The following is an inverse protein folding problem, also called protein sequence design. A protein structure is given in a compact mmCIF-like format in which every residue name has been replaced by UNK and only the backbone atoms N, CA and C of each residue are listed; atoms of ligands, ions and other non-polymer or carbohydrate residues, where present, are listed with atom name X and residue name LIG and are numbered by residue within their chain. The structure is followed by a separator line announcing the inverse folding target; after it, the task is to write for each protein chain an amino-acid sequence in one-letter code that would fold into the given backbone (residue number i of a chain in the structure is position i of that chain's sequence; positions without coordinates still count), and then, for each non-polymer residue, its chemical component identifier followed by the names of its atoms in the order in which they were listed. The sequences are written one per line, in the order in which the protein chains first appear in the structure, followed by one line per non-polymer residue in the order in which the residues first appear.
data_IF_624278441575
#
_entry.id   IF_624278441575
#
_cell.length_a   1.000
_cell.length_b   1.000
_cell.length_c   1.000
_cell.angle_alpha   90.00
_cell.angle_beta   90.00
_cell.angle_gamma   90.00
#
_symmetry.space_group_name_H-M   'P 1'
#
loop_
_entity.id
_entity.type
_entity.pdbx_description
1 polymer ?
#
# COMPACT_ATOMS: atom_id res chain seq x y z
N UNK A 1 25.74 -17.08 -9.35
CA UNK A 1 24.37 -18.18 -8.25
C UNK A 1 24.99 -19.15 -7.08
N UNK A 2 25.98 -20.17 -7.78
CA UNK A 2 26.28 -21.59 -6.77
C UNK A 2 26.72 -20.92 -5.47
N UNK A 3 27.51 -19.91 -5.92
CA UNK A 3 28.47 -19.54 -4.34
C UNK A 3 27.63 -18.39 -3.28
N UNK A 4 26.14 -17.78 -3.98
CA UNK A 4 25.48 -17.46 -3.05
C UNK A 4 24.40 -18.15 -2.37
N UNK A 5 23.96 -19.14 -3.26
CA UNK A 5 23.62 -20.41 -2.65
C UNK A 5 23.79 -20.96 -1.08
N UNK A 6 25.73 -21.64 -1.79
CA UNK A 6 26.23 -22.09 -0.95
C UNK A 6 26.44 -21.29 0.38
N UNK A 7 26.61 -20.26 0.60
CA UNK A 7 26.57 -19.35 1.73
C UNK A 7 25.72 -19.49 2.21
N UNK A 8 24.50 -18.42 1.84
CA UNK A 8 23.18 -18.12 2.29
C UNK A 8 22.46 -19.70 3.08
N UNK A 9 22.69 -21.07 2.10
CA UNK A 9 21.60 -21.87 2.42
C UNK A 9 22.64 -23.07 3.25
N UNK A 10 23.72 -23.39 2.52
CA UNK A 10 24.00 -24.92 2.38
C UNK A 10 25.19 -24.65 3.69
N UNK A 11 25.69 -23.48 4.37
CA UNK A 11 27.07 -23.34 5.20
C UNK A 11 26.29 -22.43 5.96
N UNK A 12 25.18 -22.26 6.02
CA UNK A 12 24.20 -20.80 6.74
C UNK A 12 24.56 -21.80 8.34
N UNK A 13 24.76 -21.70 9.32
CA UNK A 13 24.46 -22.20 10.70
C UNK A 13 22.66 -21.97 11.19
N UNK A 14 22.18 -20.51 10.93
CA UNK A 14 21.14 -20.53 11.62
C UNK A 14 19.99 -20.61 10.02
N UNK A 15 20.05 -21.00 9.66
CA UNK A 15 19.02 -22.17 8.08
C UNK A 15 18.89 -23.75 8.60
N UNK A 16 20.02 -23.93 8.95
CA UNK A 16 20.45 -25.59 9.02
C UNK A 16 19.80 -25.78 10.42
N UNK A 17 19.34 -24.83 11.44
CA UNK A 17 18.89 -24.65 13.04
C UNK A 17 20.34 -24.90 14.17
N UNK A 18 21.12 -24.84 13.63
CA UNK A 18 22.39 -24.91 14.94
C UNK A 18 22.58 -23.84 16.09
N UNK A 19 22.19 -23.18 15.13
CA UNK A 19 21.79 -21.86 16.54
C UNK A 19 20.35 -21.46 16.74
N UNK A 20 20.40 -20.95 18.22
CA UNK A 20 19.13 -20.53 18.49
C UNK A 20 18.07 -19.86 17.41
N UNK A 21 17.06 -19.40 17.68
CA UNK A 21 16.00 -18.97 16.93
C UNK A 21 16.70 -17.06 17.29
N UNK A 22 17.00 -16.96 18.65
CA UNK A 22 17.45 -15.32 19.00
C UNK A 22 18.87 -15.06 17.53
N UNK A 23 19.54 -16.08 17.52
CA UNK A 23 20.63 -16.03 16.57
C UNK A 23 19.81 -15.08 15.19
N UNK A 24 18.87 -15.26 14.97
CA UNK A 24 18.56 -15.09 13.81
C UNK A 24 18.49 -12.97 13.65
N UNK A 25 18.43 -12.54 14.51
CA UNK A 25 18.07 -11.34 14.83
C UNK A 25 19.44 -10.59 15.70
N UNK A 26 20.31 -11.36 15.32
CA UNK A 26 21.73 -11.24 15.97
C UNK A 26 22.81 -11.16 14.50
N UNK A 27 22.27 -12.39 13.76
CA UNK A 27 23.28 -12.70 12.28
C UNK A 27 22.66 -11.76 11.22
N UNK A 28 23.37 -11.42 10.27
CA UNK A 28 23.12 -11.01 9.26
C UNK A 28 22.67 -12.33 8.23
N UNK A 29 22.05 -12.04 7.08
CA UNK A 29 21.58 -12.66 5.97
C UNK A 29 22.44 -14.22 5.62
N UNK A 30 23.55 -13.98 5.88
CA UNK A 30 24.49 -15.37 5.72
C UNK A 30 25.29 -15.90 6.77
N UNK A 31 24.26 -15.71 7.93
CA UNK A 31 25.05 -15.82 9.02
C UNK A 31 26.01 -15.75 9.94
N UNK A 32 26.30 -14.67 9.68
CA UNK A 32 27.52 -13.99 10.12
C UNK A 32 26.66 -12.64 11.02
N UNK A 33 27.55 -12.93 12.56
CA UNK A 33 27.32 -11.79 13.45
C UNK A 33 27.22 -10.63 13.24
N UNK A 34 26.31 -9.65 13.14
CA UNK A 34 26.25 -8.06 12.29
C UNK A 34 27.20 -7.40 13.10
N UNK A 35 28.00 -7.50 14.57
CA UNK A 35 28.74 -6.78 15.11
C UNK A 35 30.52 -7.05 14.81
N UNK A 36 30.42 -8.44 13.99
CA UNK A 36 31.38 -8.53 13.00
C UNK A 36 31.88 -7.94 12.13
N UNK A 37 33.03 -7.33 11.81
CA UNK A 37 33.69 -6.52 10.77
C UNK A 37 33.80 -7.08 9.30
N UNK A 38 33.73 -8.64 9.65
CA UNK A 38 33.19 -9.31 7.84
C UNK A 38 31.94 -9.47 7.80
N UNK A 39 31.15 -9.18 8.41
CA UNK A 39 29.21 -9.36 8.17
C UNK A 39 29.42 -8.11 7.03
N UNK A 40 28.74 -8.66 6.09
CA UNK A 40 27.96 -8.09 4.97
C UNK A 40 26.70 -7.35 5.20
N UNK A 41 26.27 -6.48 6.80
CA UNK A 41 25.29 -5.74 7.16
C UNK A 41 23.71 -6.10 6.92
N UNK A 42 23.73 -7.27 6.17
CA UNK A 42 22.41 -7.57 5.30
C UNK A 42 21.40 -8.10 5.97
N UNK A 43 20.67 -6.83 7.18
CA UNK A 43 20.01 -7.60 8.11
C UNK A 43 18.28 -7.97 7.24
N UNK A 44 18.20 -9.90 7.76
CA UNK A 44 17.21 -10.22 7.25
C UNK A 44 16.37 -11.39 7.81
N UNK A 45 16.32 -10.90 8.91
CA UNK A 45 15.62 -12.03 10.05
C UNK A 45 14.57 -12.74 9.20
N UNK A 46 13.34 -12.33 9.21
CA UNK A 46 12.38 -12.95 8.88
C UNK A 46 12.54 -13.38 7.55
N UNK A 47 13.22 -13.45 6.62
CA UNK A 47 13.61 -14.26 5.29
C UNK A 47 14.65 -15.23 5.48
N UNK A 48 15.52 -15.35 6.80
CA UNK A 48 16.18 -16.36 7.09
C UNK A 48 15.30 -17.63 7.82
N UNK A 49 14.38 -17.14 8.80
CA UNK A 49 13.34 -17.88 9.09
C UNK A 49 12.50 -18.73 8.04
N UNK A 50 12.23 -18.47 7.12
CA UNK A 50 11.57 -18.99 6.13
C UNK A 50 12.46 -20.28 5.18
N UNK A 51 14.28 -20.03 5.39
CA UNK A 51 14.78 -20.68 5.20
C UNK A 51 15.03 -21.90 6.02
N UNK A 52 15.08 -21.26 7.25
CA UNK A 52 15.04 -22.44 8.18
C UNK A 52 13.77 -23.48 8.59
N UNK A 53 12.30 -22.64 8.37
CA UNK A 53 11.50 -23.72 8.13
C UNK A 53 11.76 -24.54 7.02
N UNK A 54 11.46 -23.91 5.75
CA UNK A 54 12.20 -24.71 4.84
C UNK A 54 12.86 -26.07 4.86
N UNK A 55 14.10 -25.74 5.20
CA UNK A 55 14.65 -26.76 5.73
C UNK A 55 14.42 -27.87 6.49
N UNK A 56 13.83 -27.81 7.57
CA UNK A 56 13.09 -28.45 8.43
C UNK A 56 12.04 -29.23 7.56
N UNK A 57 11.26 -28.60 7.02
CA UNK A 57 10.12 -29.48 5.96
C UNK A 57 10.75 -30.32 5.35
N UNK A 58 12.50 -29.93 4.28
CA UNK A 58 12.73 -30.59 2.93
C UNK A 58 13.62 -31.03 3.08
N UNK A 59 14.84 -30.75 3.72
CA UNK A 59 16.06 -30.76 4.26
C UNK A 59 16.55 -29.37 3.11
N UNK A 60 18.00 -30.09 2.22
CA UNK A 60 18.60 -29.31 0.95
C UNK A 60 17.97 -29.52 -0.35
N UNK A 61 16.75 -29.89 -0.09
CA UNK A 61 15.96 -30.51 -1.54
C UNK A 61 15.93 -29.48 -2.63
N UNK A 62 16.20 -29.28 -3.60
CA UNK A 62 16.25 -27.75 -4.25
C UNK A 62 15.15 -28.16 -4.67
N UNK A 63 14.12 -28.90 -5.40
CA UNK A 63 12.60 -28.77 -5.38
C UNK A 63 11.83 -27.76 -4.64
N UNK A 64 11.74 -27.91 -2.84
CA UNK A 64 11.00 -27.03 -2.05
C UNK A 64 10.93 -25.40 -2.61
N UNK A 65 12.18 -25.11 -2.77
CA UNK A 65 12.95 -23.71 -2.41
C UNK A 65 12.81 -23.27 -3.76
N UNK A 66 12.46 -23.86 -4.81
CA UNK A 66 12.15 -23.26 -6.37
C UNK A 66 10.53 -23.38 -6.25
N UNK A 67 9.76 -24.56 -5.50
CA UNK A 67 8.21 -24.84 -5.47
C UNK A 67 8.07 -23.09 -4.44
N UNK A 68 8.38 -22.76 -3.13
CA UNK A 68 8.17 -21.45 -2.77
C UNK A 68 8.28 -20.62 -3.67
N UNK A 69 9.84 -20.24 -3.81
CA UNK A 69 9.54 -19.40 -4.94
C UNK A 69 8.86 -18.64 -5.68
N UNK A 70 8.19 -20.25 -6.31
CA UNK A 70 6.79 -20.17 -7.46
C UNK A 70 5.78 -19.89 -6.58
N UNK A 71 5.78 -20.20 -5.70
CA UNK A 71 4.37 -20.04 -4.96
C UNK A 71 4.60 -18.37 -4.82
N UNK A 72 5.36 -18.15 -4.01
CA UNK A 72 5.20 -16.62 -3.38
C UNK A 72 5.52 -15.60 -5.43
N UNK A 73 5.91 -15.62 -6.08
CA UNK A 73 5.65 -15.24 -8.10
C UNK A 73 3.90 -15.24 -7.61
N UNK A 74 3.33 -16.29 -7.30
CA UNK A 74 1.81 -16.33 -8.02
C UNK A 74 0.96 -15.43 -6.93
N UNK A 75 1.67 -15.60 -5.73
CA UNK A 75 0.96 -14.51 -4.84
C UNK A 75 1.14 -12.90 -5.33
N UNK A 76 2.88 -12.56 -5.60
CA UNK A 76 2.58 -11.18 -5.63
C UNK A 76 1.78 -10.76 -7.18
N UNK A 77 2.04 -11.81 -7.76
CA UNK A 77 1.36 -11.66 -9.24
C UNK A 77 -0.08 -11.37 -9.12
N UNK A 78 -0.84 -11.99 -8.17
CA UNK A 78 -2.37 -12.23 -8.09
C UNK A 78 -2.78 -10.86 -7.06
N UNK A 79 -1.24 -10.28 -6.14
CA UNK A 79 -1.22 -8.78 -5.24
C UNK A 79 -1.28 -7.55 -6.52
N UNK A 80 -0.53 -7.96 -7.07
CA UNK A 80 -0.52 -6.68 -8.28
C UNK A 80 -1.25 -6.46 -9.04
N UNK A 81 -2.40 -7.61 -9.55
CA UNK A 81 -3.67 -7.78 -10.04
C UNK A 81 -4.90 -6.82 -9.50
N UNK A 82 -4.59 -7.38 -7.67
CA UNK A 82 -5.43 -6.65 -6.95
C UNK A 82 -5.13 -4.99 -7.18
N UNK A 83 -3.98 -4.69 -6.82
CA UNK A 83 -3.96 -3.14 -7.01
C UNK A 83 -3.61 -2.62 -7.97
N UNK A 84 -3.79 -3.30 -8.98
CA UNK A 84 -4.29 -2.77 -10.41
C UNK A 84 -5.37 -2.38 -10.61
N UNK A 85 -6.55 -3.35 -9.76
CA UNK A 85 -7.93 -3.19 -9.55
C UNK A 85 -8.57 -1.79 -9.05
N UNK A 86 -7.60 -1.66 -7.67
CA UNK A 86 -7.81 -0.23 -6.53
C UNK A 86 -7.29 0.90 -7.30
N UNK A 87 -6.01 0.98 -8.62
CA UNK A 87 -6.01 2.30 -9.14
C UNK A 87 -6.42 2.70 -10.21
N UNK A 88 -6.60 1.54 -11.02
CA UNK A 88 -7.34 1.90 -12.37
C UNK A 88 -8.68 2.10 -12.47
N UNK A 89 -9.10 3.43 -13.39
CA UNK A 89 -10.30 3.77 -13.55
C UNK A 89 -11.29 2.60 -14.21
N UNK A 90 -12.81 2.67 -14.16
CA UNK A 90 -13.74 1.83 -14.42
C UNK A 90 -13.44 1.44 -16.08
N UNK A 91 -13.28 2.32 -16.44
CA UNK A 91 -12.98 2.35 -18.31
C UNK A 91 -12.30 0.98 -18.60
N UNK A 92 -10.82 1.13 -18.12
CA UNK A 92 -9.61 0.53 -18.76
C UNK A 92 -9.26 -0.57 -17.77
N UNK A 93 -10.45 -1.01 -16.92
CA UNK A 93 -10.27 -1.95 -15.43
C UNK A 93 -9.67 -2.93 -16.12
N UNK A 94 -10.54 -3.91 -16.91
CA UNK A 94 -10.63 -5.28 -17.64
C UNK A 94 -9.59 -5.60 -18.15
N UNK A 95 -9.21 -4.89 -19.39
CA UNK A 95 -7.87 -4.64 -20.19
C UNK A 95 -6.34 -4.79 -19.31
N UNK A 96 -6.58 -3.62 -18.36
CA UNK A 96 -5.58 -3.05 -17.78
C UNK A 96 -5.14 -3.51 -16.68
N UNK A 97 -5.77 -4.57 -15.89
CA UNK A 97 -5.64 -5.73 -14.60
C UNK A 97 -5.02 -6.66 -15.57
N UNK A 98 -5.69 -6.90 -16.72
CA UNK A 98 -4.98 -8.06 -17.23
C UNK A 98 -3.27 -8.21 -17.69
N UNK A 99 -3.37 -7.40 -18.66
CA UNK A 99 -2.03 -6.76 -18.95
C UNK A 99 -1.10 -6.14 -17.65
N UNK A 100 -1.51 -6.25 -17.14
CA UNK A 100 -0.57 -5.78 -15.61
C UNK A 100 -0.12 -7.34 -14.87
N UNK A 101 -1.09 -8.06 -14.98
CA UNK A 101 -1.16 -9.52 -14.37
C UNK A 101 0.02 -10.43 -15.33
N UNK A 102 0.01 -9.99 -16.65
CA UNK A 102 0.66 -11.28 -17.24
C UNK A 102 2.06 -10.35 -17.82
N UNK A 103 2.16 -8.96 -17.96
CA UNK A 103 3.15 -8.29 -17.79
C UNK A 103 4.07 -8.90 -16.61
N UNK A 104 3.56 -8.85 -15.31
CA UNK A 104 4.25 -8.70 -14.20
C UNK A 104 4.49 -10.54 -14.09
N UNK A 105 3.67 -11.32 -14.51
CA UNK A 105 4.12 -12.38 -14.71
C UNK A 105 4.70 -13.10 -15.35
N UNK A 106 4.79 -12.48 -16.56
CA UNK A 106 6.21 -13.12 -17.68
C UNK A 106 7.46 -12.46 -17.77
N UNK A 107 7.57 -10.93 -17.15
CA UNK A 107 8.39 -10.35 -17.20
C UNK A 107 9.80 -10.68 -16.88
N UNK A 108 11.29 -10.89 -17.79
CA UNK A 108 11.82 -11.41 -17.81
C UNK A 108 12.90 -11.13 -16.23
N UNK A 109 12.63 -9.62 -16.19
CA UNK A 109 13.21 -9.15 -14.86
C UNK A 109 13.10 -10.26 -13.81
N UNK A 110 12.14 -10.95 -13.64
CA UNK A 110 12.09 -11.56 -12.13
C UNK A 110 12.52 -13.02 -12.32
N UNK A 111 13.06 -13.65 -13.27
CA UNK A 111 14.35 -15.00 -13.43
C UNK A 111 14.90 -14.91 -12.25
N UNK A 112 16.11 -13.80 -11.96
CA UNK A 112 17.01 -14.00 -11.00
C UNK A 112 16.18 -14.14 -9.51
N UNK A 113 14.86 -13.39 -9.40
CA UNK A 113 14.03 -13.73 -8.44
C UNK A 113 13.31 -15.06 -8.31
N UNK A 114 12.59 -15.43 -8.81
CA UNK A 114 12.11 -16.58 -8.96
C UNK A 114 13.25 -17.73 -9.29
N UNK A 115 13.95 -18.04 -10.03
CA UNK A 115 15.03 -18.88 -10.63
C UNK A 115 16.00 -18.82 -9.25
N UNK A 116 16.61 -18.11 -8.75
CA UNK A 116 17.49 -17.90 -8.06
C UNK A 116 16.83 -18.20 -6.43
N UNK A 117 17.24 -19.54 -5.79
CA UNK A 117 17.28 -19.92 -4.12
C UNK A 117 16.98 -18.60 -3.35
N UNK A 118 17.70 -18.33 -3.29
CA UNK A 118 17.94 -17.02 -2.80
C UNK A 118 17.42 -15.45 -2.82
N UNK A 119 16.78 -15.90 -4.27
CA UNK A 119 16.05 -14.71 -4.26
C UNK A 119 14.68 -14.39 -3.67
N UNK A 120 14.40 -15.26 -2.61
CA UNK A 120 13.19 -15.38 -1.51
C UNK A 120 12.67 -14.67 -1.25
N UNK A 121 13.89 -13.51 -0.49
CA UNK A 121 14.08 -12.41 0.03
C UNK A 121 13.03 -11.16 -0.93
N UNK A 122 13.61 -10.98 -2.07
CA UNK A 122 12.66 -9.88 -2.89
C UNK A 122 11.24 -10.25 -2.80
N UNK A 123 10.73 -11.72 -3.47
CA UNK A 123 9.67 -12.28 -3.18
C UNK A 123 8.93 -12.12 -2.16
N UNK A 124 9.36 -12.22 -1.07
CA UNK A 124 8.20 -12.28 0.08
C UNK A 124 8.26 -10.65 0.51
N UNK A 125 9.60 -9.81 0.29
CA UNK A 125 9.19 -8.20 0.50
C UNK A 125 8.19 -7.62 -0.67
N UNK A 126 8.02 -8.63 -1.68
CA UNK A 126 7.25 -7.57 -2.74
C UNK A 126 5.31 -8.02 -1.75
N UNK A 127 5.68 -9.51 -1.95
CA UNK A 127 4.25 -9.94 -1.07
C UNK A 127 3.52 -9.02 -0.05
N UNK A 128 4.68 -8.90 0.68
CA UNK A 128 4.31 -7.90 2.44
C UNK A 128 4.33 -6.60 1.96
N UNK A 129 5.09 -6.39 1.08
CA UNK A 129 4.74 -4.83 0.52
C UNK A 129 3.50 -4.19 -0.08
N UNK A 130 3.01 -5.13 -1.22
CA UNK A 130 1.75 -5.15 -1.60
C UNK A 130 0.68 -5.52 -0.61
N UNK A 131 1.16 -6.23 0.07
CA UNK A 131 -0.27 -6.27 1.22
C UNK A 131 -0.61 -5.36 2.05
N UNK A 132 0.72 -4.54 2.40
CA UNK A 132 0.57 -3.62 3.23
C UNK A 132 0.04 -2.46 2.68
N UNK A 133 0.47 -1.89 1.71
CA UNK A 133 -0.13 -0.91 0.50
C UNK A 133 -1.91 -1.32 0.52
N UNK A 134 -2.50 -2.50 0.08
CA UNK A 134 -4.20 -2.75 -0.21
C UNK A 134 -4.67 -2.56 1.16
N UNK A 135 -3.69 -2.80 2.46
CA UNK A 135 -4.70 -2.48 4.05
C UNK A 135 -4.79 -0.92 3.76
N UNK A 136 -3.42 -0.32 3.44
CA UNK A 136 -3.40 0.97 3.71
C UNK A 136 -4.34 1.59 2.90
N UNK A 137 -4.73 0.91 1.55
CA UNK A 137 -5.79 1.39 0.20
C UNK A 137 -7.80 1.27 1.45
N UNK A 138 -7.52 -0.22 1.60
CA UNK A 138 -8.50 0.18 2.73
C UNK A 138 -8.80 0.85 3.75
N UNK A 139 -7.77 1.05 4.60
CA UNK A 139 -8.20 1.76 5.64
C UNK A 139 -8.75 3.43 5.27
N UNK A 140 -7.74 4.09 4.31
CA UNK A 140 -8.17 5.04 3.57
C UNK A 140 -9.93 4.82 3.32
N UNK A 141 -10.46 3.93 2.36
CA UNK A 141 -12.04 3.92 1.73
C UNK A 141 -12.62 3.80 3.39
N UNK A 142 -12.27 2.71 4.45
CA UNK A 142 -13.30 3.06 5.81
C UNK A 142 -13.10 4.42 5.89
N UNK A 143 -12.16 5.18 6.24
CA UNK A 143 -11.89 6.72 6.84
C UNK A 143 -12.69 7.44 6.06
N UNK A 144 -12.29 7.31 4.29
CA UNK A 144 -13.74 8.18 3.97
C UNK A 144 -15.42 7.85 3.77
N UNK A 145 -15.42 6.55 4.66
CA UNK A 145 -16.74 6.25 4.27
C UNK A 145 -17.27 6.37 5.66
N UNK A 146 -16.55 6.89 6.35
CA UNK A 146 -17.33 7.58 8.00
C UNK A 146 -17.39 9.04 7.67
N UNK A 147 -16.32 9.28 6.92
CA UNK A 147 -16.43 11.07 7.31
C UNK A 147 -17.68 11.32 6.50
N UNK A 148 -17.74 10.58 5.34
CA UNK A 148 -19.01 10.78 4.42
C UNK A 148 -20.24 10.32 5.45
N UNK A 149 -20.61 9.49 5.93
CA UNK A 149 -21.79 9.19 6.94
C UNK A 149 -21.45 10.16 8.37
N UNK A 150 -20.90 10.89 8.83
CA UNK A 150 -20.50 12.04 9.90
C UNK A 150 -20.93 13.49 8.79
N UNK A 151 -20.69 13.53 7.98
CA UNK A 151 -20.79 14.56 7.08
C UNK A 151 -22.46 14.57 6.70
N UNK A 152 -23.13 13.63 6.37
CA UNK A 152 -24.62 13.19 6.25
C UNK A 152 -25.72 13.38 7.70
N UNK A 153 -25.27 12.88 8.17
CA UNK A 153 -25.91 13.37 9.84
C UNK A 153 -25.56 14.89 10.12
N UNK A 154 -24.78 15.35 9.96
CA UNK A 154 -24.44 17.21 10.66
C UNK A 154 -25.48 17.39 9.46
N UNK A 155 -25.59 17.10 8.37
CA UNK A 155 -26.60 17.73 7.13
C UNK A 155 -28.21 17.61 7.56
N UNK A 156 -28.41 16.34 7.90
CA UNK A 156 -29.91 15.93 8.55
C UNK A 156 -30.27 16.70 9.55
N UNK A 157 -29.35 17.19 11.04
CA UNK A 157 -29.62 17.83 12.31
C UNK A 157 -29.66 19.30 11.47
N UNK A 158 -29.34 19.87 10.34
CA UNK A 158 -29.50 20.93 9.66
C UNK A 158 -30.41 21.14 8.66
N UNK A 159 -31.57 21.36 8.70
CA UNK A 159 -32.44 21.46 7.65
C UNK A 159 -32.41 22.88 6.58
N UNK A 160 -31.47 23.57 6.35
CA UNK A 160 -31.14 24.04 5.22
C UNK A 160 -31.06 23.46 4.00
N UNK A 161 -32.18 23.50 3.37
CA UNK A 161 -32.17 22.97 1.77
C UNK A 161 -30.90 23.17 1.03
N UNK A 162 -30.28 22.13 0.16
CA UNK A 162 -29.55 22.43 -0.86
C UNK A 162 -29.69 21.17 -1.87
N UNK A 163 -30.16 21.51 -2.78
CA UNK A 163 -30.55 20.65 -4.17
C UNK A 163 -29.07 19.79 -4.30
N UNK A 164 -28.69 18.34 -4.21
CA UNK A 164 -27.91 17.37 -4.81
C UNK A 164 -29.03 16.79 -5.91
N UNK A 165 -28.46 17.68 -7.73
CA UNK A 165 -28.79 16.94 -9.08
C UNK A 165 -28.06 15.81 -9.20
N UNK A 166 -28.66 14.70 -9.89
CA UNK A 166 -28.11 13.77 -10.31
C UNK A 166 -26.85 13.40 -11.00
N UNK A 167 -26.27 12.52 -11.05
CA UNK A 167 -25.38 11.75 -11.90
C UNK A 167 -24.95 12.74 -12.88
N UNK A 168 -24.25 12.90 -13.53
CA UNK A 168 -23.67 12.39 -14.75
C UNK A 168 -22.10 12.10 -15.01
N UNK A 169 -22.02 11.12 -15.86
CA UNK A 169 -20.72 10.19 -15.60
C UNK A 169 -19.86 10.34 -16.93
N UNK A 170 -18.51 11.14 -16.86
CA UNK A 170 -18.40 11.95 -17.91
C UNK A 170 -16.59 11.21 -17.84
N UNK A 171 -16.41 10.48 -19.13
CA UNK A 171 -14.97 9.45 -19.37
C UNK A 171 -13.66 10.33 -19.13
N UNK A 172 -12.76 9.84 -18.62
CA UNK A 172 -11.16 10.18 -18.95
C UNK A 172 -10.74 9.57 -19.64
N UNK A 173 -10.30 9.75 -21.05
CA UNK A 173 -9.04 9.33 -21.85
C UNK A 173 -7.94 9.06 -20.30
N UNK A 174 -6.81 8.27 -21.13
CA UNK A 174 -5.50 8.08 -20.88
C UNK A 174 -4.50 8.84 -20.27
N UNK A 175 -4.45 10.21 -21.77
CA UNK A 175 -4.30 11.49 -22.05
C UNK A 175 -4.25 12.41 -20.84
N UNK A 176 -5.61 12.39 -20.27
CA UNK A 176 -6.29 13.72 -19.28
C UNK A 176 -5.52 12.95 -18.40
N UNK A 177 -5.49 11.56 -17.73
CA UNK A 177 -4.59 11.53 -16.54
C UNK A 177 -3.20 11.80 -16.43
N UNK A 178 -2.53 11.64 -17.68
CA UNK A 178 -0.92 12.42 -17.40
C UNK A 178 -1.05 13.41 -17.30
N UNK A 179 -1.92 14.09 -18.11
CA UNK A 179 -1.24 15.88 -17.65
C UNK A 179 -2.11 16.42 -16.95
N UNK A 180 -3.21 15.85 -15.95
CA UNK A 180 -3.60 16.23 -14.60
C UNK A 180 -2.52 15.84 -13.35
N UNK A 181 -1.73 14.72 -13.68
CA UNK A 181 -0.34 14.19 -12.95
C UNK A 181 0.35 15.56 -12.78
N UNK A 182 0.88 15.58 -14.08
CA UNK A 182 1.74 16.46 -14.01
C UNK A 182 1.66 18.29 -13.47
N UNK A 183 0.51 18.35 -13.92
CA UNK A 183 -0.13 20.17 -13.29
C UNK A 183 -0.49 19.95 -11.92
N UNK A 184 -0.73 18.89 -11.13
CA UNK A 184 -0.43 18.48 -9.76
C UNK A 184 0.53 18.57 -9.26
N UNK A 185 1.73 17.88 -9.77
CA UNK A 185 2.94 16.92 -9.61
C UNK A 185 4.05 19.24 -9.47
N UNK A 186 3.46 19.90 -10.56
CA UNK A 186 3.87 21.48 -10.34
C UNK A 186 2.95 22.30 -9.04
N UNK A 187 2.36 21.69 -8.88
CA UNK A 187 1.02 22.59 -7.64
C UNK A 187 2.09 21.75 -6.49
N UNK A 188 2.09 20.90 -6.12
CA UNK A 188 2.83 20.54 -5.23
C UNK A 188 4.47 20.77 -4.66
N UNK A 189 5.11 20.63 -5.52
CA UNK A 189 6.54 21.72 -6.01
C UNK A 189 6.02 23.13 -5.50
N UNK A 190 4.68 24.01 -5.78
CA UNK A 190 4.94 25.18 -5.63
C UNK A 190 4.34 25.09 -3.66
N UNK A 191 3.29 24.29 -3.31
CA UNK A 191 2.93 24.11 -1.91
C UNK A 191 4.00 23.36 -0.94
N UNK A 192 4.91 22.75 -1.93
CA UNK A 192 6.22 22.93 -0.60
C UNK A 192 7.18 24.08 -0.73
N UNK A 193 6.85 24.83 -1.20
CA UNK A 193 7.43 26.21 -1.15
C UNK A 193 6.52 27.25 0.17
N UNK A 194 5.13 26.45 -0.01
CA UNK A 194 4.08 27.50 0.93
C UNK A 194 3.46 26.57 2.11
N UNK A 195 4.15 26.16 2.95
CA UNK A 195 3.63 25.58 4.63
C UNK A 195 3.06 24.55 4.20
N UNK A 196 2.55 23.76 5.46
CA UNK A 196 1.81 22.50 5.44
C UNK A 196 0.12 23.05 4.68
N UNK A 197 -0.25 22.20 3.91
CA UNK A 197 -1.63 22.47 3.12
C UNK A 197 -2.91 22.33 4.30
N UNK A 198 -3.80 23.44 4.47
CA UNK A 198 -4.75 24.18 5.17
C UNK A 198 -5.70 23.24 4.08
N UNK A 199 -6.18 21.43 4.22
CA UNK A 199 -6.57 20.81 3.65
C UNK A 199 -8.32 21.08 4.28
N UNK A 200 -8.46 21.54 5.81
CA UNK A 200 -9.45 21.72 6.72
C UNK A 200 -10.67 22.12 6.56
N UNK A 201 -9.96 23.73 5.65
CA UNK A 201 -11.11 24.73 5.69
C UNK A 201 -12.74 24.31 4.46
N UNK A 202 -13.17 23.41 4.27
CA UNK A 202 -14.61 22.77 3.26
C UNK A 202 -15.36 22.61 4.65
N UNK A 203 -14.74 22.79 5.71
CA UNK A 203 -16.30 22.79 7.10
C UNK A 203 -16.15 23.80 7.76
N UNK A 204 -15.59 25.03 7.16
CA UNK A 204 -15.62 26.07 8.03
C UNK A 204 -16.51 27.23 7.63
N UNK A 205 -18.27 26.42 7.11
CA UNK A 205 -19.09 27.65 6.65
C UNK A 205 -19.11 28.74 7.95
N UNK A 206 -18.57 30.00 7.75
CA UNK A 206 -18.68 30.97 8.05
C UNK A 206 -20.30 31.19 8.76
N UNK A 207 -20.27 30.93 9.88
CA UNK A 207 -21.28 31.16 10.88
C UNK A 207 -21.59 31.39 11.95
N UNK A 208 -21.85 32.72 12.81
CA UNK A 208 -21.45 33.07 13.72
C UNK A 208 -21.76 32.23 14.93
N UNK A 209 -21.87 32.52 16.27
CA UNK A 209 -21.61 31.78 17.52
C UNK A 209 -23.16 30.55 17.58
N UNK A 210 -22.76 29.48 17.25
CA UNK A 210 -23.85 28.76 17.21
C UNK A 210 -23.31 28.03 18.98
N UNK A 211 -24.09 28.16 19.72
CA UNK A 211 -24.13 26.94 21.21
C UNK A 211 -23.72 25.54 20.67
N UNK A 212 -22.94 24.78 21.42
CA UNK A 212 -22.83 23.19 21.08
C UNK A 212 -24.10 22.54 21.93
N UNK A 213 -25.01 22.41 21.05
CA UNK A 213 -26.01 20.94 21.31
C UNK A 213 -25.19 19.90 21.47
N UNK A 214 -25.28 19.16 22.75
CA UNK A 214 -24.49 17.46 22.57
C UNK A 214 -24.78 17.13 21.27
N UNK A 215 -24.56 16.14 20.18
CA UNK A 215 -24.95 15.43 19.70
C UNK A 215 -24.34 13.91 20.45
N UNK A 216 -25.49 13.85 20.79
CA UNK A 216 -25.51 12.41 21.57
C UNK A 216 -25.82 11.44 20.55
N UNK A 217 -24.24 10.20 20.18
CA UNK A 217 -23.81 9.62 19.19
C UNK A 217 -24.54 8.46 19.75
N UNK A 218 -25.66 7.44 19.00
CA UNK A 218 -25.82 6.23 19.60
C UNK A 218 -24.45 4.76 19.66
N UNK A 219 -24.05 4.54 20.71
CA UNK A 219 -22.31 4.19 20.68
C UNK A 219 -22.87 2.71 19.74
N UNK A 220 -23.73 1.89 19.94
CA UNK A 220 -23.60 0.08 19.49
C UNK A 220 -23.07 -0.08 18.03
N UNK A 221 -23.42 0.77 16.96
CA UNK A 221 -23.21 0.11 15.71
C UNK A 221 -21.64 0.76 15.19
N UNK A 222 -21.00 1.64 16.04
CA UNK A 222 -20.07 2.53 15.53
C UNK A 222 -18.90 1.93 15.85
N UNK A 223 -18.81 1.26 17.00
CA UNK A 223 -17.63 0.39 17.46
C UNK A 223 -16.73 -0.79 16.94
N UNK A 224 -17.63 -1.24 16.12
CA UNK A 224 -16.84 -2.38 14.83
C UNK A 224 -15.97 -1.81 13.65
N UNK A 225 -16.88 -0.63 13.25
CA UNK A 225 -15.82 0.50 12.04
C UNK A 225 -15.01 1.25 12.87
N UNK A 226 -14.77 1.28 13.77
CA UNK A 226 -13.74 2.05 14.45
C UNK A 226 -12.43 1.19 14.98
N UNK A 227 -12.75 -0.31 15.29
CA UNK A 227 -11.93 -1.86 15.60
C UNK A 227 -11.52 -2.02 14.01
N UNK A 228 -12.27 -2.04 13.09
CA UNK A 228 -11.93 -2.59 11.66
C UNK A 228 -10.88 -1.37 11.17
N UNK A 229 -11.24 -0.22 11.36
CA UNK A 229 -10.36 0.78 10.88
C UNK A 229 -8.83 0.91 11.46
N UNK A 230 -8.64 0.57 12.80
CA UNK A 230 -7.72 0.60 13.61
C UNK A 230 -7.06 -0.70 13.02
N UNK A 231 -7.37 -2.04 12.73
CA UNK A 231 -6.97 -3.33 12.59
C UNK A 231 -6.42 -3.11 11.07
N UNK A 232 -6.74 -2.13 10.39
CA UNK A 232 -6.61 -2.27 8.77
C UNK A 232 -5.14 -1.06 8.95
N UNK A 233 -5.08 -0.24 9.75
CA UNK A 233 -4.26 0.47 9.96
C UNK A 233 -2.93 0.10 10.25
N UNK A 234 -3.36 -1.13 11.78
CA UNK A 234 -2.22 -1.87 12.59
C UNK A 234 -1.27 -2.94 11.55
N UNK A 235 -2.42 -3.33 10.45
CA UNK A 235 -1.96 -4.33 9.73
C UNK A 235 -1.07 -3.93 8.92
N UNK A 236 -1.37 -2.79 8.26
CA UNK A 236 -0.40 -1.84 7.20
C UNK A 236 0.98 -1.60 7.76
N UNK A 237 0.93 -1.31 9.14
CA UNK A 237 2.32 -1.17 9.55
C UNK A 237 2.95 -2.33 9.85
N UNK A 238 2.14 -3.46 10.49
CA UNK A 238 2.42 -4.85 10.74
C UNK A 238 3.59 -5.18 9.20
N UNK A 239 2.78 -5.60 8.54
CA UNK A 239 3.01 -6.13 7.28
C UNK A 239 4.09 -5.20 6.53
N UNK A 240 4.39 -3.91 6.64
CA UNK A 240 5.42 -2.73 6.51
C UNK A 240 6.83 -3.21 6.96
N UNK A 241 6.51 -3.32 8.85
CA UNK A 241 7.93 -3.49 9.46
C UNK A 241 8.31 -5.43 8.63
N UNK A 242 7.29 -6.09 8.61
CA UNK A 242 7.29 -7.44 8.40
C UNK A 242 8.29 -7.50 7.05
N UNK A 243 7.97 -6.34 5.89
CA UNK A 243 8.90 -6.19 4.42
C UNK A 243 10.07 -5.98 4.72
N UNK A 244 10.05 -4.83 5.40
CA UNK A 244 11.64 -4.33 6.15
C UNK A 244 12.47 -5.22 6.38
N UNK A 245 12.18 -6.26 7.21
CA UNK A 245 13.05 -7.15 8.01
C UNK A 245 12.53 -8.51 6.76
N UNK A 246 12.30 -8.79 5.75
CA UNK A 246 12.92 -9.94 4.11
C UNK A 246 13.46 -8.85 3.79
N UNK A 247 13.91 -7.45 3.64
CA UNK A 247 14.20 -6.43 2.67
C UNK A 247 14.45 -5.55 3.36
N UNK A 248 15.52 -4.32 3.03
CA UNK A 248 15.53 -3.31 3.35
C UNK A 248 15.34 -1.90 2.38
N UNK A 249 14.93 -2.33 1.19
CA UNK A 249 14.01 -1.57 -0.02
C UNK A 249 12.65 -1.73 0.31
N UNK A 250 12.01 -2.47 1.13
CA UNK A 250 10.89 -2.34 1.30
C UNK A 250 10.28 -1.45 2.38
N UNK A 251 11.27 -0.25 2.85
CA UNK A 251 10.89 0.89 2.60
C UNK A 251 9.97 2.03 2.38
N UNK A 252 10.14 1.65 0.75
CA UNK A 252 9.24 2.19 -0.04
C UNK A 252 7.44 2.08 -0.02
N UNK A 253 7.84 1.33 1.30
CA UNK A 253 5.68 1.50 1.12
C UNK A 253 4.99 3.22 1.38
N UNK A 254 6.11 3.58 1.97
CA UNK A 254 5.49 5.06 2.83
C UNK A 254 5.53 5.91 1.71
N UNK A 255 6.41 6.11 0.67
CA UNK A 255 6.69 6.93 -0.44
C UNK A 255 5.21 6.09 -1.64
N UNK A 256 5.12 4.92 -1.92
CA UNK A 256 4.11 4.46 -2.60
C UNK A 256 2.38 4.96 -1.38
N UNK A 257 2.12 4.83 -0.73
CA UNK A 257 1.09 5.47 0.11
C UNK A 257 1.11 6.63 -0.09
N UNK A 258 2.07 7.56 -0.35
CA UNK A 258 1.69 9.40 -0.41
C UNK A 258 1.45 9.54 -1.60
N UNK A 259 2.01 8.80 -2.56
CA UNK A 259 1.63 8.90 -3.84
C UNK A 259 0.26 8.47 -4.39
N UNK A 260 -0.25 7.32 -3.88
CA UNK A 260 -1.54 6.97 -3.35
C UNK A 260 -3.03 7.87 -3.23
N UNK A 261 -2.32 8.45 -1.98
CA UNK A 261 -3.06 9.42 -1.07
C UNK A 261 -3.31 10.83 -2.48
N UNK A 262 -2.24 10.76 -2.85
CA UNK A 262 -1.82 12.17 -4.10
C UNK A 262 -3.11 12.05 -5.21
N UNK A 263 -2.92 11.00 -6.15
CA UNK A 263 -3.46 10.27 -6.66
C UNK A 263 -4.80 10.12 -6.74
N UNK A 264 -5.31 9.89 -5.42
CA UNK A 264 -7.01 9.78 -5.18
C UNK A 264 -7.44 10.91 -4.94
N UNK A 265 -6.57 12.01 -4.02
CA UNK A 265 -6.36 13.50 -4.19
C UNK A 265 -6.82 14.05 -5.19
N UNK A 266 -6.54 13.61 -6.58
CA UNK A 266 -6.41 14.45 -8.10
C UNK A 266 -8.19 13.93 -8.53
N UNK A 267 -8.51 12.81 -8.04
CA UNK A 267 -9.34 12.09 -8.52
C UNK A 267 -10.59 12.64 -8.29
N UNK A 268 -10.47 13.71 -6.80
CA UNK A 268 -11.60 14.23 -5.95
C UNK A 268 -12.02 15.35 -6.12
N UNK A 269 -11.16 16.28 -7.18
CA UNK A 269 -10.89 17.69 -7.79
C UNK A 269 -11.70 17.90 -9.16
N UNK A 270 -11.34 16.61 -10.24
CA UNK A 270 -12.41 16.82 -11.16
C UNK A 270 -13.84 16.55 -10.82
N UNK A 271 -14.66 16.43 -9.90
CA UNK A 271 -15.94 16.46 -9.74
C UNK A 271 -15.90 17.97 -9.35
N UNK A 272 -15.87 19.00 -8.61
CA UNK A 272 -15.50 20.13 -7.85
C UNK A 272 -15.40 21.24 -8.84
N UNK A 273 -14.21 21.34 -9.95
CA UNK A 273 -14.36 22.11 -11.14
C UNK A 273 -14.95 22.41 -11.94
N UNK A 274 -16.08 21.46 -11.91
CA UNK A 274 -17.28 21.61 -13.05
C UNK A 274 -18.55 22.01 -12.05
N UNK A 275 -18.49 22.17 -11.08
CA UNK A 275 -19.44 22.66 -10.48
C UNK A 275 -19.38 23.87 -10.61
N UNK A 276 -17.94 24.72 -10.60
CA UNK A 276 -17.90 25.99 -10.27
C UNK A 276 -17.48 26.79 -12.18
N UNK A 277 -17.24 25.99 -13.08
CA UNK A 277 -17.28 26.26 -14.62
C UNK A 277 -18.85 26.73 -14.67
N UNK A 278 -19.90 25.98 -14.23
CA UNK A 278 -21.13 26.04 -14.62
C UNK A 278 -21.89 27.20 -14.13
N UNK A 279 -21.47 27.88 -13.10
CA UNK A 279 -22.15 28.53 -12.12
C UNK A 279 -21.68 30.06 -12.76
N UNK A 280 -20.63 29.74 -13.87
CA UNK A 280 -19.91 31.00 -14.70
C UNK A 280 -20.81 30.63 -15.76
N UNK A 281 -21.06 30.19 -16.46
CA UNK A 281 -22.41 30.33 -17.81
C UNK A 281 -23.64 31.14 -17.19
N UNK A 282 -24.06 30.63 -16.51
CA UNK A 282 -25.36 30.77 -16.03
C UNK A 282 -25.20 32.15 -15.46
N UNK A 283 -24.43 32.60 -15.65
CA UNK A 283 -24.29 34.38 -15.25
C UNK A 283 -23.55 35.26 -16.17
N UNK A 284 -24.24 34.98 -17.97
CA UNK A 284 -23.05 35.72 -18.59
C UNK A 284 -24.68 35.59 -19.73
#
# INVERSE_FOLDING_TARGET
MMERVRRAILSNPDVIGHTPIKALFENDFWGTPLSDAGSHGSYRPLCVATYRLNYAFSGFKPWSYHFLNIMFHCTATALVVTTAKRLLPAYCMRVGTAVAGLTFAAHPIHTEAVAGVVGRADLAACNLFLLSFLLYSEHMRLREARLRKQCRQIVKDNPVRRQITSDTTFRLSCHGLVQQIMMNFRRLLKASRAGPLKFFDACEAKSGPIRPSKCQYSDSASDTGEVLQWLTLAGTLLFAAAATLCKEPAIMVLPLCIFYDFLKGTRREDPYSKFSANNIIDNI
#
